data_IF_156386010856
#
_entry.id   IF_156386010856
#
_cell.length_a   1.000
_cell.length_b   1.000
_cell.length_c   1.000
_cell.angle_alpha   90.00
_cell.angle_beta   90.00
_cell.angle_gamma   90.00
#
_symmetry.space_group_name_H-M   'P 1'
#
loop_
_entity.id
_entity.type
_entity.pdbx_description
1 polymer ?
#
# COMPACT_ATOMS: atom_id res chain seq x y z
N UNK A 1 89.08 -1.97 27.90
CA UNK A 1 87.88 -1.42 27.47
C UNK A 1 87.03 -2.97 27.88
N UNK A 2 85.99 -2.70 28.63
CA UNK A 2 84.50 -3.50 28.66
C UNK A 2 83.82 -5.17 29.07
N UNK A 3 83.98 -5.31 30.13
CA UNK A 3 82.57 -5.68 30.80
C UNK A 3 81.85 -6.75 29.52
N UNK A 4 82.09 -8.00 30.37
CA UNK A 4 80.87 -9.00 31.30
C UNK A 4 79.58 -8.96 31.29
N UNK A 5 78.82 -10.04 31.56
CA UNK A 5 77.61 -10.92 31.69
C UNK A 5 76.30 -10.36 30.41
N UNK A 6 75.50 -12.05 30.25
CA UNK A 6 74.84 -12.41 29.65
C UNK A 6 73.91 -12.69 31.56
N UNK A 7 72.22 -11.94 31.28
CA UNK A 7 71.23 -13.13 31.74
C UNK A 7 70.45 -12.65 30.30
N UNK A 8 69.24 -13.88 30.69
CA UNK A 8 68.26 -14.17 30.45
C UNK A 8 67.49 -12.63 31.23
N UNK A 9 66.28 -12.11 30.73
CA UNK A 9 65.37 -11.16 31.19
C UNK A 9 65.51 -10.33 30.38
N UNK A 10 63.74 -9.92 29.67
CA UNK A 10 62.97 -9.57 29.37
C UNK A 10 61.71 -9.15 28.52
N UNK A 11 60.54 -10.50 29.25
CA UNK A 11 59.80 -10.49 29.04
C UNK A 11 58.85 -9.50 29.35
N UNK A 12 57.51 -8.97 28.89
CA UNK A 12 56.57 -7.87 29.13
C UNK A 12 56.89 -6.48 28.12
N UNK A 13 56.12 -6.20 27.14
CA UNK A 13 55.65 -4.99 26.80
C UNK A 13 54.61 -5.67 26.31
N UNK A 14 53.65 -6.49 26.81
CA UNK A 14 52.50 -6.12 26.96
C UNK A 14 51.75 -5.11 27.36
N UNK A 15 51.71 -4.42 26.23
CA UNK A 15 50.56 -3.73 26.91
C UNK A 15 49.23 -2.83 25.52
N UNK A 16 48.09 -3.37 25.89
CA UNK A 16 47.37 -3.80 24.80
C UNK A 16 46.84 -2.29 24.66
N UNK A 17 47.04 -1.59 23.13
CA UNK A 17 45.73 -0.42 22.51
C UNK A 17 45.02 -0.77 22.28
N UNK A 18 43.72 -1.87 22.70
CA UNK A 18 42.53 -2.32 22.68
C UNK A 18 41.44 -1.69 24.11
N UNK A 19 41.42 -0.80 24.36
CA UNK A 19 40.81 0.48 25.19
C UNK A 19 40.63 1.42 25.29
N UNK A 20 39.50 0.82 23.70
CA UNK A 20 38.58 2.36 23.60
C UNK A 20 37.32 1.70 22.35
N UNK A 21 37.17 0.55 22.18
CA UNK A 21 36.13 -0.12 21.30
C UNK A 21 34.91 -1.06 22.57
N UNK A 22 35.03 0.29 23.51
CA UNK A 22 33.62 -0.63 24.34
C UNK A 22 32.24 0.21 23.43
N UNK A 23 31.75 -0.87 22.98
CA UNK A 23 30.38 -1.19 22.71
C UNK A 23 30.10 -0.02 21.81
N UNK A 24 30.31 0.72 20.85
CA UNK A 24 29.96 0.97 20.28
C UNK A 24 29.26 0.65 18.63
N UNK A 25 28.05 -0.75 18.68
CA UNK A 25 27.25 -1.58 17.52
C UNK A 25 27.14 -0.52 16.26
N UNK A 26 27.02 0.71 16.49
CA UNK A 26 25.96 1.18 15.55
C UNK A 26 26.45 1.03 14.04
N UNK A 27 27.55 0.99 13.66
CA UNK A 27 28.09 0.68 12.38
C UNK A 27 27.79 -0.50 11.99
N UNK A 28 27.92 -1.41 12.73
CA UNK A 28 27.49 -3.11 12.06
C UNK A 28 25.75 -2.98 12.12
N UNK A 29 25.13 -2.50 13.51
CA UNK A 29 23.65 -2.50 13.42
C UNK A 29 23.03 -1.96 11.91
N UNK A 30 23.75 -0.22 11.65
CA UNK A 30 23.43 0.33 10.67
C UNK A 30 23.43 -0.87 9.51
N UNK A 31 25.16 -0.60 9.06
CA UNK A 31 25.20 -2.10 7.95
C UNK A 31 24.28 -3.36 8.13
N UNK A 32 23.73 -3.86 8.70
CA UNK A 32 22.88 -4.98 8.95
C UNK A 32 21.21 -4.72 8.47
N UNK A 33 20.98 -3.50 9.35
CA UNK A 33 19.45 -2.62 8.68
C UNK A 33 19.68 -2.37 7.15
N UNK A 34 20.52 -1.53 6.62
CA UNK A 34 20.69 -1.34 4.97
C UNK A 34 20.63 -2.54 4.30
N UNK A 35 21.20 -3.63 4.70
CA UNK A 35 21.44 -4.81 3.96
C UNK A 35 20.43 -5.66 4.28
N UNK A 36 19.29 -5.48 4.95
CA UNK A 36 17.68 -6.31 5.06
C UNK A 36 16.97 -5.12 4.42
N UNK A 37 17.17 -3.57 4.53
CA UNK A 37 16.12 -3.05 3.50
C UNK A 37 16.32 -3.30 1.92
N UNK A 38 17.85 -3.08 1.68
CA UNK A 38 18.06 -3.49 0.46
C UNK A 38 17.63 -4.75 -0.23
N UNK A 39 18.14 -5.93 0.46
CA UNK A 39 18.07 -7.46 -0.32
C UNK A 39 16.80 -8.04 0.05
N UNK A 40 15.63 -7.25 0.84
CA UNK A 40 14.65 -8.13 1.34
C UNK A 40 13.50 -6.64 0.57
N UNK A 41 13.40 -5.99 0.58
CA UNK A 41 12.38 -5.03 0.40
C UNK A 41 13.14 -3.98 -1.24
N UNK A 42 14.46 -4.08 -1.31
CA UNK A 42 14.38 -2.96 -2.58
C UNK A 42 14.51 -3.53 -3.54
N UNK A 43 15.97 -4.54 -3.53
CA UNK A 43 15.59 -6.09 -4.50
C UNK A 43 14.91 -6.51 -5.47
N UNK A 44 13.41 -6.85 -4.12
CA UNK A 44 12.57 -7.79 -4.50
C UNK A 44 11.85 -7.39 -5.30
N UNK A 45 10.65 -7.71 -6.01
CA UNK A 45 9.82 -7.28 -6.97
C UNK A 45 8.77 -6.84 -6.28
N UNK A 46 7.78 -6.03 -6.80
CA UNK A 46 6.63 -5.86 -5.69
C UNK A 46 6.44 -4.80 -4.23
N UNK A 47 5.80 -4.72 -4.24
CA UNK A 47 5.49 -4.50 -2.54
C UNK A 47 5.82 -5.44 -1.65
N UNK A 48 6.65 -5.68 -1.36
CA UNK A 48 6.40 -6.47 0.40
C UNK A 48 7.37 -5.91 1.56
N UNK A 49 6.64 -5.96 2.56
CA UNK A 49 7.12 -5.84 3.76
C UNK A 49 7.43 -7.04 4.98
N UNK A 50 8.76 -7.31 5.09
CA UNK A 50 9.22 -8.11 5.42
C UNK A 50 8.96 -7.92 7.26
N UNK A 51 8.49 -9.04 7.97
CA UNK A 51 8.48 -9.14 9.42
C UNK A 51 10.04 -9.66 9.53
N UNK A 52 10.78 -8.91 10.73
CA UNK A 52 12.16 -9.13 11.01
C UNK A 52 12.02 -9.80 12.41
N UNK A 53 13.10 -11.14 12.60
CA UNK A 53 13.33 -12.32 13.25
C UNK A 53 13.37 -10.93 14.49
N UNK A 54 13.54 -12.44 15.65
CA UNK A 54 13.87 -11.44 16.77
C UNK A 54 15.86 -11.72 17.01
N UNK A 55 16.25 -12.06 16.17
CA UNK A 55 17.96 -11.97 15.62
C UNK A 55 18.34 -11.10 14.75
N UNK A 56 17.61 -10.92 13.72
CA UNK A 56 17.62 -9.53 12.99
C UNK A 56 17.08 -7.85 14.38
N UNK A 57 16.43 -7.83 14.19
CA UNK A 57 16.02 -7.26 15.69
C UNK A 57 16.71 -6.49 16.43
N UNK A 58 17.48 -7.47 17.07
CA UNK A 58 18.95 -7.16 17.85
C UNK A 58 19.71 -6.98 17.10
N UNK A 59 19.89 -7.28 15.71
CA UNK A 59 21.18 -7.01 14.86
C UNK A 59 20.89 -5.69 14.58
N UNK A 60 19.85 -5.14 14.51
CA UNK A 60 19.75 -3.34 13.98
C UNK A 60 19.58 -2.65 15.19
N UNK A 61 19.50 -3.03 16.20
CA UNK A 61 19.65 -2.12 18.07
C UNK A 61 18.34 -1.21 17.36
N UNK A 62 18.12 0.24 17.74
CA UNK A 62 18.02 1.00 17.52
C UNK A 62 17.07 1.73 16.24
N UNK A 63 17.57 1.07 15.44
CA UNK A 63 17.13 0.94 13.79
C UNK A 63 15.89 0.11 13.97
N UNK A 64 15.86 -0.64 14.47
CA UNK A 64 14.44 -1.65 14.79
C UNK A 64 13.24 -1.30 14.88
N UNK A 65 13.33 0.11 15.89
CA UNK A 65 12.13 1.02 15.62
C UNK A 65 11.86 2.23 14.37
N UNK A 66 12.68 2.34 13.85
CA UNK A 66 12.50 3.23 12.47
C UNK A 66 12.03 2.44 11.72
N UNK A 67 12.16 0.63 11.93
CA UNK A 67 10.89 0.37 10.69
C UNK A 67 10.30 0.28 10.96
N UNK A 68 9.77 -0.05 11.78
CA UNK A 68 7.98 0.69 12.53
C UNK A 68 7.42 1.04 12.00
N UNK A 69 7.70 2.44 11.47
CA UNK A 69 7.09 3.33 10.49
C UNK A 69 6.63 2.39 9.25
N UNK A 70 7.69 2.09 9.06
CA UNK A 70 7.25 0.96 7.33
C UNK A 70 5.78 -0.06 7.50
N UNK A 71 6.70 -1.04 8.65
CA UNK A 71 5.35 -1.75 9.00
C UNK A 71 3.78 -1.51 9.80
N UNK A 72 4.01 -0.26 10.37
CA UNK A 72 2.79 0.38 11.25
C UNK A 72 1.97 0.72 9.98
N UNK A 73 2.11 1.46 9.36
CA UNK A 73 2.16 1.95 8.07
C UNK A 73 0.99 0.34 6.95
N UNK A 74 2.18 -0.14 6.97
CA UNK A 74 1.06 -1.26 6.12
C UNK A 74 0.43 -2.52 6.98
N UNK A 75 0.19 -2.20 8.40
CA UNK A 75 -0.41 -3.21 9.30
C UNK A 75 -2.16 -2.32 9.11
N UNK A 76 -1.96 -0.68 9.37
CA UNK A 76 -2.54 0.28 9.11
C UNK A 76 -3.70 0.04 7.82
N UNK A 77 -3.01 -0.50 6.56
CA UNK A 77 -3.24 -0.21 5.12
C UNK A 77 -4.57 -1.61 4.97
N UNK A 78 -3.49 -2.86 5.53
CA UNK A 78 -4.03 -4.03 5.65
C UNK A 78 -5.27 -4.10 6.35
N UNK A 79 -5.76 -3.63 7.89
CA UNK A 79 -6.42 -3.15 8.30
C UNK A 79 -7.75 -2.61 7.54
N UNK A 80 -7.43 -1.62 7.09
CA UNK A 80 -7.92 -0.40 6.19
C UNK A 80 -8.66 -1.21 4.73
N UNK A 81 -8.09 -2.51 4.33
CA UNK A 81 -8.38 -2.84 3.27
C UNK A 81 -9.38 -4.42 3.67
N UNK A 82 -8.89 -4.76 4.81
CA UNK A 82 -9.50 -6.04 5.00
C UNK A 82 -11.26 -6.02 4.57
N UNK A 83 -11.87 -5.44 4.90
CA UNK A 83 -13.64 -5.38 4.49
C UNK A 83 -13.72 -5.17 2.70
N UNK A 84 -12.48 -5.47 1.76
CA UNK A 84 -12.73 -5.05 0.54
C UNK A 84 -13.84 -6.37 -0.13
N UNK A 85 -13.22 -7.43 0.18
CA UNK A 85 -13.28 -8.86 -0.14
C UNK A 85 -14.79 -8.98 -0.35
N UNK A 86 -15.97 -8.43 1.23
CA UNK A 86 -17.09 -8.45 1.10
C UNK A 86 -17.70 -7.46 0.83
N UNK A 87 -17.34 -5.89 0.71
CA UNK A 87 -17.57 -5.09 -0.25
C UNK A 87 -17.22 -5.16 -1.78
N UNK A 88 -16.57 -6.24 -2.35
CA UNK A 88 -16.86 -6.53 -3.85
C UNK A 88 -17.94 -7.01 -3.66
N UNK A 89 -18.35 -8.44 -2.94
CA UNK A 89 -18.98 -8.98 -3.07
C UNK A 89 -20.61 -8.00 -3.07
N UNK A 90 -20.73 -7.33 -2.43
CA UNK A 90 -22.07 -6.21 -1.89
C UNK A 90 -21.96 -5.63 -2.60
N UNK A 91 -20.81 -4.86 -4.35
CA UNK A 91 -20.94 -4.40 -4.74
C UNK A 91 -20.78 -5.09 -6.13
N UNK A 92 -20.87 -6.01 -6.46
CA UNK A 92 -21.03 -7.33 -7.86
C UNK A 92 -22.58 -6.96 -8.85
N UNK A 93 -22.33 -6.38 -9.37
CA UNK A 93 -23.86 -6.25 -10.22
C UNK A 93 -23.12 -6.67 -11.62
N UNK A 94 -24.46 -7.74 -12.14
CA UNK A 94 -23.89 -7.90 -13.64
C UNK A 94 -25.33 -7.86 -14.88
N UNK A 95 -26.50 -7.57 -13.88
CA UNK A 95 -27.66 -6.94 -15.11
C UNK A 95 -28.15 -5.89 -14.18
N UNK A 96 -28.93 -4.76 -15.25
CA UNK A 96 -29.36 -3.61 -14.82
C UNK A 96 -30.24 -3.95 -13.64
N UNK A 97 -31.66 -5.61 -13.28
CA UNK A 97 -32.18 -5.76 -12.58
C UNK A 97 -31.94 -5.64 -11.39
N UNK A 98 -30.20 -6.26 -11.65
CA UNK A 98 -29.23 -6.15 -10.16
C UNK A 98 -28.77 -4.97 -9.65
N UNK A 99 -28.61 -3.58 -10.39
CA UNK A 99 -28.58 -2.43 -10.41
C UNK A 99 -29.29 -1.80 -9.30
N UNK A 100 -30.33 -2.17 -9.65
CA UNK A 100 -31.81 -1.55 -8.72
C UNK A 100 -32.35 -2.25 -8.00
N UNK A 101 -32.01 -3.58 -7.83
CA UNK A 101 -32.09 -4.54 -6.19
C UNK A 101 -31.22 -4.18 -5.82
N UNK A 102 -30.25 -3.82 -5.89
CA UNK A 102 -29.11 -3.86 -4.75
C UNK A 102 -28.49 -1.76 -4.76
N UNK A 103 -29.49 -1.11 -5.29
CA UNK A 103 -29.17 0.43 -4.99
C UNK A 103 -28.67 0.76 -3.33
N UNK A 104 -29.21 0.22 -2.26
CA UNK A 104 -28.73 0.40 -1.36
C UNK A 104 -27.19 -0.32 -0.94
N UNK A 105 -27.07 -1.69 -1.56
CA UNK A 105 -25.46 -2.09 -1.22
C UNK A 105 -24.62 -1.40 -2.07
N UNK A 106 -25.02 -0.66 -3.01
CA UNK A 106 -24.30 0.08 -3.88
C UNK A 106 -23.91 1.19 -3.33
N UNK A 107 -24.64 1.96 -2.54
CA UNK A 107 -24.83 3.31 -1.49
C UNK A 107 -23.78 3.24 -0.20
N UNK A 108 -23.89 2.02 -0.17
CA UNK A 108 -22.99 1.31 1.58
C UNK A 108 -21.33 1.23 0.75
N UNK A 109 -21.37 -0.04 -0.42
CA UNK A 109 -20.33 0.23 -0.80
C UNK A 109 -19.15 1.77 -1.19
N UNK A 110 -20.13 2.45 -1.71
CA UNK A 110 -19.76 3.90 -1.76
C UNK A 110 -19.14 4.35 -0.65
N UNK A 111 -20.20 4.23 0.46
CA UNK A 111 -19.81 4.94 1.80
C UNK A 111 -18.42 4.84 2.17
N UNK A 112 -18.55 3.06 2.27
CA UNK A 112 -17.05 2.59 2.48
C UNK A 112 -16.08 2.64 2.05
N UNK A 113 -15.72 2.85 0.53
CA UNK A 113 -14.90 2.89 -0.61
C UNK A 113 -14.58 4.57 0.11
N UNK A 114 -15.29 5.32 0.40
CA UNK A 114 -14.57 6.86 0.88
C UNK A 114 -14.13 6.66 2.51
N UNK A 115 -14.89 5.85 3.31
CA UNK A 115 -14.12 5.67 4.82
C UNK A 115 -13.02 5.19 4.44
N UNK A 116 -12.44 4.03 3.46
CA UNK A 116 -11.52 3.54 3.41
C UNK A 116 -10.07 4.54 3.22
N UNK A 117 -10.45 4.91 1.99
CA UNK A 117 -9.27 6.05 1.38
C UNK A 117 -8.77 7.42 2.63
N UNK A 118 -10.10 7.55 2.94
CA UNK A 118 -9.82 8.83 4.18
C UNK A 118 -8.69 7.97 5.32
N UNK A 119 -8.83 6.75 6.09
CA UNK A 119 -8.28 6.40 6.25
C UNK A 119 -7.03 5.71 6.01
N UNK A 120 -6.85 5.50 4.61
CA UNK A 120 -5.42 5.09 3.92
C UNK A 120 -4.66 6.21 3.94
N UNK A 121 -5.40 7.50 3.87
CA UNK A 121 -4.74 8.96 3.59
C UNK A 121 -4.09 9.11 5.18
N UNK A 122 -4.69 9.32 6.51
CA UNK A 122 -4.52 9.39 7.24
C UNK A 122 -3.43 8.22 8.05
N UNK A 123 -3.66 7.09 7.41
CA UNK A 123 -2.12 6.39 7.58
C UNK A 123 -1.03 6.61 6.93
N UNK A 124 -1.21 7.33 5.60
CA UNK A 124 0.30 7.42 4.97
C UNK A 124 0.33 9.00 5.85
N UNK A 125 -0.11 9.72 6.41
CA UNK A 125 0.25 10.89 6.61
C UNK A 125 0.67 10.91 8.01
N UNK A 126 0.11 9.92 9.22
CA UNK A 126 0.99 9.65 10.02
C UNK A 126 2.58 8.66 9.81
N UNK A 127 2.83 8.15 8.55
CA UNK A 127 3.51 7.25 8.51
C UNK A 127 4.54 8.49 7.99
N UNK A 128 4.36 9.67 7.11
CA UNK A 128 5.36 10.22 6.89
C UNK A 128 5.63 11.47 7.78
N UNK A 129 4.62 11.87 9.09
CA UNK A 129 5.36 12.58 10.03
C UNK A 129 5.98 11.71 10.67
N UNK A 130 5.81 10.26 11.12
CA UNK A 130 7.10 9.94 11.59
C UNK A 130 8.49 9.41 10.92
N UNK A 131 8.65 9.60 9.44
CA UNK A 131 9.45 9.65 8.36
C UNK A 131 10.33 10.84 8.88
N UNK A 132 9.32 11.96 8.55
CA UNK A 132 10.09 13.37 8.86
C UNK A 132 11.06 13.02 10.38
N UNK A 133 10.67 12.78 11.14
CA UNK A 133 11.05 12.78 12.32
C UNK A 133 12.57 11.59 12.49
N UNK A 134 12.94 11.10 11.72
CA UNK A 134 13.51 10.15 12.14
C UNK A 134 15.34 10.72 11.65
N UNK A 135 16.53 10.64 12.21
CA UNK A 135 17.20 11.02 12.51
C UNK A 135 18.74 9.74 12.23
N UNK A 136 18.75 9.84 11.07
CA UNK A 136 19.38 8.67 10.28
C UNK A 136 20.66 9.25 9.70
N UNK A 137 21.83 8.61 9.64
CA UNK A 137 22.99 8.84 8.87
C UNK A 137 22.90 9.18 7.26
N UNK A 138 23.34 9.85 6.42
CA UNK A 138 23.26 10.06 5.03
C UNK A 138 22.95 8.66 4.07
N UNK A 139 23.86 7.93 4.69
CA UNK A 139 24.22 6.67 4.32
C UNK A 139 22.64 5.64 4.28
N UNK A 140 22.14 5.56 5.12
CA UNK A 140 21.32 4.83 5.62
C UNK A 140 19.82 5.73 5.23
N UNK A 141 20.03 7.39 5.22
CA UNK A 141 18.35 7.96 4.91
C UNK A 141 18.54 7.59 3.66
N UNK A 142 19.60 7.19 2.82
CA UNK A 142 19.34 6.70 1.15
C UNK A 142 18.70 5.74 1.15
N UNK A 143 18.79 4.69 1.56
CA UNK A 143 18.10 3.47 1.42
C UNK A 143 17.12 3.16 2.06
N UNK A 144 16.84 3.52 3.26
CA UNK A 144 15.26 3.79 4.00
C UNK A 144 14.86 4.78 3.52
N UNK A 145 14.69 5.99 2.58
CA UNK A 145 13.95 6.49 1.72
C UNK A 145 13.67 5.75 0.34
N UNK A 146 13.81 5.16 -0.17
CA UNK A 146 13.81 3.97 -1.43
C UNK A 146 12.91 2.87 -0.76
N UNK A 147 13.41 2.38 0.32
CA UNK A 147 12.34 1.51 1.13
C UNK A 147 11.10 1.74 1.50
N UNK A 148 10.85 3.12 2.14
CA UNK A 148 9.67 3.98 2.15
C UNK A 148 8.91 4.37 1.15
N UNK A 149 9.74 4.84 -0.23
CA UNK A 149 8.52 5.16 -1.19
C UNK A 149 8.40 3.97 -1.87
N UNK A 150 8.96 2.95 -1.62
CA UNK A 150 8.47 1.37 -2.33
C UNK A 150 7.12 0.70 -1.45
N UNK A 151 7.34 0.66 -0.39
CA UNK A 151 6.49 0.30 0.85
C UNK A 151 5.57 1.23 1.51
N UNK A 152 5.17 2.40 1.23
CA UNK A 152 4.20 3.46 1.97
C UNK A 152 3.98 4.23 0.91
N UNK A 153 4.85 5.25 0.30
CA UNK A 153 4.26 5.93 -0.67
C UNK A 153 3.63 5.59 -1.88
N UNK A 154 4.31 5.13 -2.82
CA UNK A 154 3.84 4.17 -4.33
C UNK A 154 2.71 3.64 -3.55
N UNK A 155 2.65 2.74 -2.73
CA UNK A 155 1.24 2.00 -2.90
C UNK A 155 0.19 2.93 -2.21
N UNK A 156 0.08 4.06 -1.32
CA UNK A 156 -0.66 4.79 -1.02
C UNK A 156 -1.28 5.83 -2.07
N UNK A 157 -0.06 6.30 -3.15
CA UNK A 157 -0.52 6.67 -3.74
C UNK A 157 -1.37 6.14 -4.72
N UNK A 158 -0.99 5.33 -5.51
CA UNK A 158 -1.84 4.02 -6.26
C UNK A 158 -2.83 3.99 -6.19
N UNK A 159 -3.24 3.85 -4.36
CA UNK A 159 -4.56 3.27 -3.96
C UNK A 159 -5.39 5.13 -3.98
N UNK A 160 -4.79 5.83 -4.55
CA UNK A 160 -5.69 7.18 -4.30
C UNK A 160 -5.91 7.89 -5.51
N UNK A 161 -4.86 6.91 -6.73
CA UNK A 161 -5.39 7.21 -7.95
C UNK A 161 -6.66 6.36 -8.41
N UNK A 162 -6.62 4.93 -7.80
CA UNK A 162 -7.38 3.87 -8.02
C UNK A 162 -8.56 3.99 -7.88
N UNK A 163 -9.36 5.13 -6.08
CA UNK A 163 -10.14 5.25 -5.78
C UNK A 163 -11.18 5.73 -6.23
N UNK A 164 -11.09 7.04 -7.05
CA UNK A 164 -11.75 7.88 -7.59
C UNK A 164 -12.45 6.76 -8.75
N UNK A 165 -11.63 6.16 -9.54
CA UNK A 165 -12.30 5.12 -10.65
C UNK A 165 -13.34 4.07 -10.15
N UNK A 166 -12.99 3.33 -9.06
CA UNK A 166 -14.06 2.51 -8.49
C UNK A 166 -15.12 3.35 -8.35
N UNK A 167 -14.98 4.76 -7.23
CA UNK A 167 -16.50 5.35 -7.01
C UNK A 167 -17.22 5.83 -8.45
N UNK A 168 -16.72 6.00 -9.63
CA UNK A 168 -17.27 6.85 -10.85
C UNK A 168 -17.81 5.72 -10.76
N UNK A 169 -17.34 4.40 -11.32
CA UNK A 169 -18.48 2.82 -11.78
C UNK A 169 -19.64 2.98 -10.75
N UNK A 170 -19.50 2.89 -9.77
CA UNK A 170 -20.59 2.86 -8.70
C UNK A 170 -21.50 4.13 -8.83
N UNK A 171 -21.35 5.33 -9.10
CA UNK A 171 -21.88 6.41 -9.00
C UNK A 171 -22.70 6.42 -10.79
N UNK A 172 -21.97 5.56 -11.86
CA UNK A 172 -22.74 5.48 -13.10
C UNK A 172 -23.39 4.51 -13.04
N UNK A 173 -23.68 3.61 -11.92
CA UNK A 173 -24.45 2.35 -11.59
C UNK A 173 -25.73 3.04 -10.80
N UNK A 174 -25.33 3.99 -10.07
CA UNK A 174 -26.71 4.19 -9.43
C UNK A 174 -27.07 5.79 -10.35
N UNK A 175 -26.57 6.24 -11.40
CA UNK A 175 -27.51 7.21 -12.03
C UNK A 175 -28.48 5.94 -12.91
N UNK A 176 -27.82 4.72 -13.37
CA UNK A 176 -29.02 4.24 -13.79
C UNK A 176 -29.81 3.31 -13.46
N UNK A 177 -29.18 2.58 -11.97
CA UNK A 177 -30.63 2.57 -10.76
C UNK A 177 -31.79 3.77 -10.98
N UNK A 178 -31.33 5.19 -10.44
CA UNK A 178 -32.54 6.18 -10.72
C UNK A 178 -33.29 6.45 -11.47
N UNK A 179 -32.32 6.26 -13.31
CA UNK A 179 -32.70 6.57 -14.46
C UNK A 179 -33.95 5.85 -14.63
N UNK A 180 -34.21 4.11 -14.18
CA UNK A 180 -34.83 2.95 -14.63
C UNK A 180 -35.58 3.29 -13.85
N UNK A 181 -35.67 3.42 -12.60
CA UNK A 181 -37.39 3.89 -11.43
C UNK A 181 -37.66 4.92 -11.80
N UNK A 182 -37.44 5.99 -11.83
CA UNK A 182 -37.82 6.97 -12.57
C UNK A 182 -38.67 6.92 -14.01
N UNK A 183 -38.42 5.69 -15.09
CA UNK A 183 -39.09 5.60 -15.99
C UNK A 183 -39.86 4.29 -16.22
N UNK A 184 -40.03 3.59 -15.01
CA UNK A 184 -40.58 2.08 -14.55
C UNK A 184 -41.83 1.99 -15.87
N UNK A 185 -42.54 2.98 -15.44
CA UNK A 185 -43.37 2.59 -16.34
C UNK A 185 -43.48 2.65 -17.92
N UNK A 186 -42.15 2.81 -18.89
CA UNK A 186 -41.78 2.75 -19.77
C UNK A 186 -41.08 1.95 -20.28
N UNK A 187 -40.20 1.50 -19.57
CA UNK A 187 -39.26 0.38 -19.21
C UNK A 187 -39.32 -1.19 -18.90
N UNK A 188 -39.38 -2.06 -19.91
CA UNK A 188 -39.89 -3.42 -19.33
C UNK A 188 -38.28 -3.83 -19.37
N UNK A 189 -38.26 -4.57 -18.44
CA UNK A 189 -37.08 -5.64 -18.04
C UNK A 189 -37.43 -6.89 -17.85
N UNK A 190 -38.32 -7.32 -18.08
CA UNK A 190 -39.28 -8.94 -17.60
C UNK A 190 -38.36 -10.13 -18.89
N UNK A 191 -37.89 -9.23 -19.73
CA UNK A 191 -36.98 -9.97 -20.66
C UNK A 191 -35.43 -9.93 -20.65
N UNK A 192 -35.05 -10.16 -21.82
CA UNK A 192 -33.33 -10.66 -21.60
C UNK A 192 -32.43 -9.50 -21.92
N UNK A 193 -33.42 -8.36 -22.46
CA UNK A 193 -33.14 -6.63 -22.97
C UNK A 193 -34.21 -6.28 -22.50
N UNK A 194 -33.68 -5.06 -22.09
CA UNK A 194 -34.81 -4.08 -21.79
C UNK A 194 -35.59 -3.25 -23.50
N UNK A 195 -36.89 -3.32 -23.10
CA UNK A 195 -38.03 -2.80 -24.17
C UNK A 195 -38.04 -1.65 -23.24
N UNK A 196 -37.92 -0.69 -24.26
CA UNK A 196 -38.57 1.05 -23.67
C UNK A 196 -39.15 1.16 -25.35
N UNK A 197 -39.93 2.22 -24.69
CA UNK A 197 -41.40 2.47 -25.72
C UNK A 197 -40.69 4.02 -26.39
N UNK A 198 -40.18 4.85 -25.17
CA UNK A 198 -40.39 6.14 -25.80
C UNK A 198 -39.16 6.29 -26.25
N UNK A 199 -38.59 6.61 -27.40
CA UNK A 199 -37.06 7.05 -28.17
C UNK A 199 -36.64 8.01 -27.36
N UNK A 200 -36.56 8.84 -26.92
CA UNK A 200 -35.92 9.97 -25.67
C UNK A 200 -35.86 9.22 -24.66
N UNK A 201 -36.49 8.23 -23.96
CA UNK A 201 -36.00 7.79 -22.46
C UNK A 201 -35.14 6.29 -23.09
N UNK A 202 -35.31 5.76 -24.31
CA UNK A 202 -34.28 4.82 -24.89
C UNK A 202 -32.79 5.36 -24.88
N UNK A 203 -33.03 6.83 -25.88
CA UNK A 203 -31.63 7.25 -26.24
C UNK A 203 -31.09 7.80 -24.80
N UNK A 204 -31.65 8.44 -23.44
CA UNK A 204 -30.73 8.41 -22.01
C UNK A 204 -30.62 7.13 -21.58
N UNK A 205 -30.65 6.06 -21.47
CA UNK A 205 -30.94 4.96 -20.99
C UNK A 205 -29.21 4.71 -21.12
N UNK A 206 -29.50 4.51 -23.51
CA UNK A 206 -28.00 3.85 -23.91
C UNK A 206 -27.05 5.17 -23.26
N UNK A 207 -27.38 6.47 -23.44
CA UNK A 207 -26.01 7.35 -22.58
C UNK A 207 -25.61 6.79 -21.61
N UNK A 208 -26.25 6.53 -20.35
CA UNK A 208 -26.18 6.02 -19.04
C UNK A 208 -25.10 5.02 -19.16
N UNK A 209 -25.88 3.43 -19.95
CA UNK A 209 -25.12 2.57 -20.43
C UNK A 209 -23.68 2.76 -20.61
N UNK A 210 -23.26 3.46 -21.63
CA UNK A 210 -22.29 4.04 -22.59
C UNK A 210 -21.07 4.60 -21.54
N UNK A 211 -21.67 5.01 -20.65
CA UNK A 211 -21.04 5.62 -19.51
C UNK A 211 -20.32 4.78 -18.53
N UNK A 212 -21.13 3.65 -17.82
CA UNK A 212 -20.97 3.02 -17.06
C UNK A 212 -20.00 2.06 -18.07
N UNK A 213 -20.11 1.57 -19.47
CA UNK A 213 -19.35 0.81 -19.48
C UNK A 213 -17.84 1.35 -20.02
N UNK A 214 -17.52 3.14 -20.07
CA UNK A 214 -16.29 3.55 -20.10
C UNK A 214 -15.87 3.55 -18.65
N UNK A 215 -16.82 3.80 -17.39
CA UNK A 215 -15.78 3.56 -16.42
C UNK A 215 -15.73 2.10 -16.05
N UNK A 216 -16.13 0.88 -16.24
CA UNK A 216 -15.75 -0.10 -16.16
C UNK A 216 -14.64 -0.45 -16.75
N UNK A 217 -14.04 0.25 -18.12
CA UNK A 217 -13.26 -0.10 -18.58
C UNK A 217 -11.75 0.82 -18.07
N UNK A 218 -12.33 1.81 -17.07
CA UNK A 218 -11.45 2.51 -16.12
C UNK A 218 -10.41 1.98 -14.90
N UNK A 219 -11.86 0.99 -14.23
CA UNK A 219 -11.38 0.30 -13.24
C UNK A 219 -10.44 -1.44 -13.57
N UNK A 220 -10.83 -1.16 -14.91
CA UNK A 220 -9.68 -2.72 -15.00
C UNK A 220 -8.40 -2.11 -15.45
N UNK A 221 -8.18 -0.84 -16.43
CA UNK A 221 -7.31 -0.39 -16.03
C UNK A 221 -6.34 -0.04 -14.79
N UNK A 222 -7.14 0.01 -13.58
CA UNK A 222 -6.73 0.27 -12.33
C UNK A 222 -6.55 -0.64 -11.60
N UNK A 223 -7.07 -2.23 -11.72
CA UNK A 223 -6.44 -3.51 -11.17
C UNK A 223 -5.52 -3.76 -11.67
N UNK A 224 -4.66 -3.49 -12.70
CA UNK A 224 -3.63 -3.78 -13.67
C UNK A 224 -2.76 -3.17 -13.08
N UNK A 225 -3.01 -1.75 -12.72
CA UNK A 225 -1.77 -0.72 -11.85
C UNK A 225 -1.77 -1.00 -10.75
N UNK A 226 -2.76 -1.62 -9.91
CA UNK A 226 -2.31 -2.02 -8.71
C UNK A 226 -1.86 -3.72 -8.35
N UNK A 227 -2.34 -4.34 -9.55
CA UNK A 227 -1.46 -5.62 -9.63
C UNK A 227 -0.12 -5.25 -9.83
N UNK A 228 0.33 -4.52 -10.54
CA UNK A 228 1.47 -4.09 -11.49
C UNK A 228 2.34 -3.75 -9.96
N UNK A 229 1.82 -2.83 -9.39
CA UNK A 229 2.92 -2.50 -7.99
C UNK A 229 2.96 -3.26 -7.19
N UNK A 230 1.77 -4.09 -6.93
CA UNK A 230 1.49 -5.51 -5.54
C UNK A 230 2.37 -6.41 -6.34
N UNK A 231 2.71 -6.65 -7.70
CA UNK A 231 3.52 -7.64 -7.89
C UNK A 231 5.15 -7.39 -8.09
N UNK A 232 5.11 -6.02 -8.52
CA UNK A 232 6.63 -5.81 -9.45
C UNK A 232 6.71 -5.90 -10.60
N UNK A 233 5.56 -5.55 -11.54
CA UNK A 233 5.62 -5.56 -13.01
C UNK A 233 6.96 -5.18 -13.62
N UNK A 234 7.05 -6.00 -15.12
CA UNK A 234 8.31 -6.33 -15.67
C UNK A 234 8.73 -4.87 -16.19
#
# INVERSE_FOLDING_TARGET
MKTLFRPFLLLALALPLVLAACGNKEPEQRAAFMQFLQTRIIDKPGVRVPQPTAEEKKSFGDYAAQYAVITDFNAGMDASVKPMGSLMQKGAVRTLNDVIARRDDLKTVQTALKDMGEALAKEQAKADAAHAQLKQPDDLKAVYDKAYDKTVTVPANTFREVLPQISGTLDSSLKVAEYVEAHKAQIDLSGPAPRVQDPAVLAELNTLLQDLSAQAQKVQQAQLRLQAVMLGGR
#
